data_IF_157801933946
#
_entry.id   IF_157801933946
#
_cell.length_a   1.000
_cell.length_b   1.000
_cell.length_c   1.000
_cell.angle_alpha   90.00
_cell.angle_beta   90.00
_cell.angle_gamma   90.00
#
_symmetry.space_group_name_H-M   'P 1'
#
loop_
_entity.id
_entity.type
_entity.pdbx_description
1 polymer ?
#
# COMPACT_ATOMS: atom_id res chain seq x y z
N UNK A 1 -17.80 25.35 10.43
CA UNK A 1 -17.48 24.82 8.88
C UNK A 1 -16.18 24.03 9.67
N UNK A 2 -16.40 22.81 9.49
CA UNK A 2 -15.70 21.94 9.80
C UNK A 2 -14.10 22.13 9.15
N UNK A 3 -12.98 21.89 9.51
CA UNK A 3 -11.46 22.49 9.15
C UNK A 3 -10.93 20.61 9.12
N UNK A 4 -10.61 20.58 7.78
CA UNK A 4 -10.07 19.57 7.52
C UNK A 4 -9.09 19.38 6.86
N UNK A 5 -8.01 19.04 7.53
CA UNK A 5 -6.90 18.58 7.03
C UNK A 5 -6.19 17.77 5.60
N UNK A 6 -5.96 17.92 5.10
CA UNK A 6 -5.45 16.78 3.68
C UNK A 6 -4.17 16.29 4.01
N UNK A 7 -3.71 15.67 4.25
CA UNK A 7 -2.06 15.11 4.80
C UNK A 7 -1.87 14.05 3.32
N UNK A 8 -0.78 14.12 2.96
CA UNK A 8 -0.54 13.97 1.40
C UNK A 8 1.17 13.62 1.19
N UNK A 9 1.59 13.01 0.30
CA UNK A 9 3.01 13.09 -0.22
C UNK A 9 2.76 13.15 -2.00
N UNK A 10 3.46 14.52 -2.40
CA UNK A 10 3.20 14.39 -3.93
C UNK A 10 4.54 13.95 -4.54
N UNK A 11 3.86 13.29 -5.48
CA UNK A 11 4.90 12.56 -6.68
C UNK A 11 5.87 14.11 -7.07
N UNK A 12 7.61 14.24 -7.21
CA UNK A 12 8.12 15.00 -7.84
C UNK A 12 7.72 15.00 -9.49
N UNK A 13 7.57 16.67 -9.90
CA UNK A 13 7.22 16.49 -11.03
C UNK A 13 8.66 15.67 -12.25
N UNK A 14 8.25 15.07 -13.48
CA UNK A 14 9.35 14.37 -13.99
C UNK A 14 10.83 15.22 -14.24
N UNK A 15 10.31 16.65 -14.31
CA UNK A 15 11.40 17.58 -14.91
C UNK A 15 12.69 17.56 -13.33
N UNK A 16 12.25 16.97 -12.19
CA UNK A 16 12.86 16.99 -11.14
C UNK A 16 13.88 16.11 -10.83
N UNK A 17 13.29 14.77 -11.52
CA UNK A 17 13.73 13.39 -11.66
C UNK A 17 15.25 14.14 -12.42
N UNK A 18 15.01 14.48 -13.36
CA UNK A 18 16.23 14.60 -14.40
C UNK A 18 17.22 15.12 -14.43
N UNK A 19 17.70 15.60 -13.05
CA UNK A 19 19.12 15.78 -12.91
C UNK A 19 20.28 14.51 -12.98
N UNK A 20 21.30 15.45 -13.77
CA UNK A 20 21.96 14.31 -14.37
C UNK A 20 22.94 14.68 -13.70
N UNK A 21 23.69 13.28 -12.60
CA UNK A 21 24.69 13.50 -11.52
C UNK A 21 25.91 12.80 -12.34
N UNK A 22 26.83 13.93 -12.54
CA UNK A 22 27.58 14.46 -13.63
C UNK A 22 28.32 13.51 -14.69
N UNK A 23 28.29 13.80 -15.97
CA UNK A 23 28.83 13.16 -16.78
C UNK A 23 30.31 13.26 -16.42
N UNK A 24 30.86 12.58 -15.74
CA UNK A 24 32.52 12.17 -15.82
C UNK A 24 33.26 11.69 -16.60
N UNK A 25 33.98 11.86 -17.82
CA UNK A 25 34.31 11.64 -18.55
C UNK A 25 34.80 10.32 -18.20
N UNK A 26 34.58 9.00 -19.47
CA UNK A 26 34.91 7.84 -19.18
C UNK A 26 35.56 7.83 -21.00
N UNK A 27 37.47 7.65 -21.22
CA UNK A 27 37.06 7.63 -22.49
C UNK A 27 37.20 6.05 -22.54
N UNK A 28 36.65 5.63 -24.15
CA UNK A 28 36.42 4.31 -25.05
C UNK A 28 38.05 3.82 -24.84
N UNK A 29 38.36 2.68 -23.89
CA UNK A 29 39.19 1.57 -24.64
C UNK A 29 38.69 0.30 -24.81
N UNK A 30 38.55 -0.16 -26.13
CA UNK A 30 37.81 -1.01 -26.21
C UNK A 30 38.48 -2.31 -25.80
N UNK A 31 38.08 -3.12 -25.68
CA UNK A 31 38.07 -4.82 -25.13
C UNK A 31 36.73 -5.62 -25.04
N UNK A 32 36.73 -6.43 -26.25
CA UNK A 32 35.86 -7.38 -26.36
C UNK A 32 35.53 -8.03 -25.43
N UNK A 33 34.60 -8.25 -24.45
CA UNK A 33 33.87 -9.13 -23.97
C UNK A 33 33.61 -10.25 -23.86
N UNK A 34 33.31 -11.77 -23.92
CA UNK A 34 32.84 -12.75 -24.40
C UNK A 34 31.29 -12.71 -23.82
N UNK A 35 30.07 -13.13 -24.49
CA UNK A 35 28.95 -12.88 -24.18
C UNK A 35 27.91 -13.89 -23.09
N UNK A 36 28.55 -14.53 -22.29
CA UNK A 36 27.70 -15.69 -21.49
C UNK A 36 28.05 -15.46 -20.27
N UNK A 37 28.32 -14.17 -19.42
CA UNK A 37 28.55 -14.17 -17.65
C UNK A 37 28.26 -13.51 -17.13
N UNK A 38 27.90 -12.27 -17.74
CA UNK A 38 26.66 -10.80 -17.35
C UNK A 38 25.33 -11.20 -16.79
N UNK A 39 24.76 -10.89 -15.38
CA UNK A 39 23.19 -11.04 -15.00
C UNK A 39 22.57 -9.40 -15.72
N UNK A 40 21.69 -9.87 -15.94
CA UNK A 40 21.03 -8.71 -17.16
C UNK A 40 21.09 -7.60 -16.59
N UNK A 41 22.19 -6.45 -16.79
CA UNK A 41 22.36 -4.85 -16.35
C UNK A 41 21.75 -4.23 -16.93
N UNK A 42 20.36 -4.77 -17.65
CA UNK A 42 19.28 -3.74 -17.86
C UNK A 42 18.21 -4.81 -17.70
N UNK A 43 17.44 -4.13 -17.03
CA UNK A 43 15.88 -4.97 -17.39
C UNK A 43 15.17 -3.62 -18.39
N UNK A 44 14.29 -3.89 -19.81
CA UNK A 44 13.75 -2.69 -20.37
C UNK A 44 14.62 -1.43 -21.03
N UNK A 45 16.02 -1.80 -21.00
CA UNK A 45 16.65 -0.89 -21.63
C UNK A 45 16.85 0.40 -20.09
N UNK A 46 16.75 0.46 -18.94
CA UNK A 46 16.76 1.23 -17.60
C UNK A 46 18.06 -0.05 -17.03
N UNK A 47 19.10 1.05 -16.48
CA UNK A 47 19.89 -0.12 -15.31
C UNK A 47 19.00 -0.16 -14.20
N UNK A 48 19.76 -0.92 -13.07
CA UNK A 48 19.02 -1.17 -12.00
C UNK A 48 18.65 0.20 -10.94
N UNK A 49 19.73 0.46 -10.70
CA UNK A 49 19.57 1.94 -9.70
C UNK A 49 18.62 2.99 -10.76
N UNK A 50 18.02 3.12 -11.89
CA UNK A 50 17.19 3.85 -12.64
C UNK A 50 15.87 3.28 -12.28
N UNK A 51 15.58 2.07 -12.02
CA UNK A 51 14.06 1.14 -11.88
C UNK A 51 14.25 1.09 -10.41
N UNK A 52 15.26 1.23 -9.12
CA UNK A 52 15.06 1.65 -8.23
C UNK A 52 14.54 3.28 -7.66
N UNK A 53 14.97 4.20 -8.32
CA UNK A 53 14.72 5.23 -8.20
C UNK A 53 13.56 5.66 -8.79
N UNK A 54 13.12 4.82 -9.63
CA UNK A 54 11.33 4.97 -9.98
C UNK A 54 10.95 4.50 -9.50
N UNK A 55 11.27 3.58 -8.88
CA UNK A 55 10.55 2.85 -7.20
C UNK A 55 10.70 3.68 -6.09
N UNK A 56 11.47 4.63 -6.03
CA UNK A 56 11.14 5.23 -4.40
C UNK A 56 9.88 6.37 -4.38
N UNK A 57 9.46 7.13 -5.17
CA UNK A 57 8.03 7.83 -5.14
C UNK A 57 6.97 6.92 -5.85
N UNK A 58 6.92 5.76 -5.83
CA UNK A 58 5.97 4.65 -6.64
C UNK A 58 4.58 4.46 -5.48
N UNK A 59 4.87 5.00 -4.52
CA UNK A 59 3.46 5.03 -3.26
C UNK A 59 2.94 6.85 -3.52
N UNK A 60 3.38 7.57 -4.08
CA UNK A 60 2.91 8.74 -3.70
C UNK A 60 2.30 9.35 -4.45
N UNK A 61 1.21 9.89 -4.20
CA UNK A 61 -0.10 10.60 -5.06
C UNK A 61 0.62 11.78 -6.54
N UNK A 62 0.01 11.68 -7.16
CA UNK A 62 0.06 12.30 -8.54
C UNK A 62 -0.43 13.86 -7.96
N UNK A 63 -0.45 15.06 -8.61
CA UNK A 63 -1.40 16.17 -8.03
C UNK A 63 -2.73 16.40 -8.77
N UNK A 64 -2.97 15.27 -9.68
CA UNK A 64 -4.17 15.23 -9.82
C UNK A 64 -5.48 14.26 -9.06
N UNK A 65 -4.37 13.13 -8.42
CA UNK A 65 -5.63 12.59 -7.08
C UNK A 65 -5.44 13.43 -6.27
N UNK A 66 -4.53 14.46 -5.74
CA UNK A 66 -4.47 15.60 -4.45
C UNK A 66 -5.74 16.05 -4.62
N UNK A 67 -5.91 16.94 -5.71
CA UNK A 67 -7.02 17.39 -6.31
C UNK A 67 -8.17 17.25 -6.28
N UNK A 68 -8.14 15.49 -6.84
CA UNK A 68 -9.69 15.14 -6.68
C UNK A 68 -10.15 14.78 -4.90
N UNK A 69 -9.37 14.38 -4.47
CA UNK A 69 -9.51 14.38 -2.83
C UNK A 69 -9.63 15.25 -2.16
N UNK A 70 -8.96 16.32 -2.57
CA UNK A 70 -9.39 17.83 -1.74
C UNK A 70 -10.77 18.33 -2.60
N UNK A 71 -11.07 18.10 -3.76
CA UNK A 71 -12.61 18.56 -4.15
C UNK A 71 -13.41 17.88 -3.55
N UNK A 72 -13.67 16.71 -3.22
CA UNK A 72 -14.37 15.37 -2.62
C UNK A 72 -14.80 16.53 -0.93
N UNK A 73 -13.35 16.46 -0.51
CA UNK A 73 -13.46 16.68 0.76
C UNK A 73 -14.40 18.32 1.02
N UNK A 74 -14.34 19.37 0.24
CA UNK A 74 -14.53 20.30 0.12
C UNK A 74 -16.25 20.79 0.18
N UNK A 75 -16.77 19.42 -0.43
CA UNK A 75 -18.23 19.50 -0.51
C UNK A 75 -18.51 19.47 1.53
N UNK A 76 -17.56 18.87 2.13
CA UNK A 76 -18.12 18.29 3.47
C UNK A 76 -17.44 19.85 4.50
N UNK A 77 -15.96 20.76 4.22
CA UNK A 77 -15.58 21.59 5.40
C UNK A 77 -14.86 22.28 4.31
N UNK A 78 -14.10 22.83 4.75
CA UNK A 78 -12.94 23.69 4.32
C UNK A 78 -11.68 22.75 4.37
N UNK A 79 -10.92 22.14 3.30
CA UNK A 79 -9.65 22.23 3.36
C UNK A 79 -8.64 22.74 3.26
N UNK A 80 -7.47 22.23 4.00
CA UNK A 80 -6.39 22.79 4.29
C UNK A 80 -5.14 21.46 3.69
N UNK A 81 -4.43 21.58 2.36
CA UNK A 81 -3.33 20.56 2.79
C UNK A 81 -1.97 20.93 2.77
N UNK A 82 -1.48 19.45 3.81
CA UNK A 82 -0.49 19.61 5.09
C UNK A 82 -0.11 18.22 4.01
N UNK A 83 0.86 18.64 3.35
CA UNK A 83 2.18 17.98 2.89
C UNK A 83 3.25 17.23 4.06
N UNK A 84 3.18 15.97 3.65
CA UNK A 84 3.62 15.29 5.19
C UNK A 84 5.29 15.28 4.67
N UNK A 85 6.36 16.48 4.81
CA UNK A 85 7.51 16.79 4.73
C UNK A 85 7.79 17.18 6.29
N UNK A 86 9.22 17.24 6.28
CA UNK A 86 9.88 17.49 7.70
C UNK A 86 8.83 18.45 8.60
N UNK A 87 8.51 19.94 7.94
CA UNK A 87 7.59 20.77 8.70
C UNK A 87 6.02 20.35 9.09
N UNK A 88 6.38 19.06 8.59
CA UNK A 88 4.58 18.92 8.48
C UNK A 88 3.79 18.64 10.50
N UNK A 89 4.79 18.50 11.62
CA UNK A 89 4.11 18.20 12.68
C UNK A 89 4.21 20.09 13.20
N UNK A 90 5.07 20.57 12.36
CA UNK A 90 4.55 22.42 12.91
C UNK A 90 3.57 22.72 12.34
N UNK A 91 3.20 22.64 10.77
CA UNK A 91 2.09 23.05 10.40
C UNK A 91 0.71 22.14 11.10
N UNK A 92 0.53 20.91 10.93
CA UNK A 92 -0.19 20.52 12.01
C UNK A 92 -1.04 21.17 12.90
N UNK A 93 0.36 21.59 13.97
CA UNK A 93 0.04 22.16 15.28
C UNK A 93 -0.51 23.52 15.01
N UNK A 94 -0.13 24.63 13.90
CA UNK A 94 -0.50 25.66 13.71
C UNK A 94 -1.82 25.73 13.10
N UNK A 95 -2.37 24.59 12.42
CA UNK A 95 -3.15 24.48 11.62
C UNK A 95 -4.40 24.08 12.36
N UNK A 96 -3.98 23.36 13.26
CA UNK A 96 -5.13 22.36 14.30
C UNK A 96 -6.51 21.78 13.58
N UNK A 97 -6.43 21.29 12.65
CA UNK A 97 -7.88 20.64 11.86
C UNK A 97 -8.54 20.08 12.83
N UNK A 98 -9.72 19.76 12.67
CA UNK A 98 -10.84 19.34 13.33
C UNK A 98 -10.43 17.89 12.91
N UNK A 99 -10.40 16.87 11.67
CA UNK A 99 -9.65 16.06 11.47
C UNK A 99 -8.84 15.85 10.35
N UNK A 100 -7.96 14.97 10.27
CA UNK A 100 -6.70 14.96 9.30
C UNK A 100 -7.47 13.57 8.58
N UNK A 101 -8.04 13.91 6.98
CA UNK A 101 -7.86 12.98 6.05
C UNK A 101 -6.05 12.80 5.64
N UNK A 102 -5.89 11.14 5.69
CA UNK A 102 -4.62 10.85 5.23
C UNK A 102 -4.49 9.61 4.48
N UNK A 103 -3.99 10.16 3.43
CA UNK A 103 -3.39 9.49 2.54
C UNK A 103 -1.57 9.16 2.05
N UNK A 104 -0.87 9.95 3.77
CA UNK A 104 0.34 10.33 3.13
C UNK A 104 0.90 8.77 3.33
N UNK A 105 1.91 8.57 2.72
CA UNK A 105 2.78 7.28 2.51
C UNK A 105 3.68 7.28 3.28
N UNK A 106 3.93 8.61 3.86
CA UNK A 106 5.21 8.80 4.52
C UNK A 106 6.69 8.86 3.81
N UNK A 107 7.66 9.53 4.30
CA UNK A 107 8.99 9.43 4.08
C UNK A 107 10.06 8.66 3.93
N UNK A 108 10.09 8.16 5.01
CA UNK A 108 11.23 7.13 5.40
C UNK A 108 11.43 6.50 6.89
N UNK A 109 11.78 4.98 6.59
CA UNK A 109 11.94 3.80 7.90
C UNK A 109 10.70 3.08 7.51
N UNK A 110 10.85 1.75 8.46
CA UNK A 110 10.17 0.44 7.74
C UNK A 110 8.45 0.85 8.84
N UNK A 111 8.23 2.32 9.68
CA UNK A 111 7.04 2.06 10.39
C UNK A 111 6.74 3.94 9.35
N UNK A 112 6.64 3.65 7.99
CA UNK A 112 6.78 5.32 7.36
C UNK A 112 5.39 5.91 7.07
N UNK A 113 4.83 4.56 6.96
CA UNK A 113 2.93 4.96 6.93
C UNK A 113 2.29 5.69 8.32
N UNK A 114 3.19 5.57 9.11
CA UNK A 114 2.64 5.60 10.69
C UNK A 114 2.65 6.71 11.00
N UNK A 115 3.81 7.37 10.92
CA UNK A 115 4.48 8.68 10.90
C UNK A 115 2.99 9.89 11.18
N UNK A 116 2.30 10.10 10.28
CA UNK A 116 1.08 11.06 10.26
C UNK A 116 0.00 10.98 11.32
N UNK A 117 -0.64 9.57 11.39
CA UNK A 117 -1.17 9.35 12.36
C UNK A 117 -0.71 9.65 13.75
N UNK A 118 0.34 9.08 13.75
CA UNK A 118 1.44 9.01 15.61
C UNK A 118 1.14 10.62 15.92
N UNK A 119 1.40 11.45 15.03
CA UNK A 119 1.65 12.89 15.04
C UNK A 119 0.32 13.46 15.34
N UNK A 120 -0.36 13.02 14.32
CA UNK A 120 -2.19 13.59 14.94
C UNK A 120 -2.33 12.81 16.68
N UNK A 121 -2.03 11.70 16.89
CA UNK A 121 -2.33 11.26 17.86
C UNK A 121 -2.04 11.89 19.24
N UNK A 122 -0.51 12.41 18.63
CA UNK A 122 0.44 13.34 19.69
C UNK A 122 -0.31 14.34 20.22
N UNK A 123 -0.61 14.78 18.73
CA UNK A 123 -1.70 16.56 19.59
C UNK A 123 -2.71 16.35 19.98
N UNK A 124 -3.65 15.25 19.71
CA UNK A 124 -4.96 15.03 20.01
C UNK A 124 -6.07 15.28 18.90
N UNK A 125 -5.53 15.38 17.52
CA UNK A 125 -6.48 15.71 16.39
C UNK A 125 -6.96 14.75 15.70
N UNK A 126 -7.89 14.38 15.66
CA UNK A 126 -8.94 13.15 15.21
C UNK A 126 -7.68 12.87 13.11
N UNK A 127 -8.06 11.68 12.91
CA UNK A 127 -7.61 11.15 11.90
C UNK A 127 -8.70 10.30 11.21
N UNK A 128 -8.60 10.38 9.87
CA UNK A 128 -8.79 9.14 9.08
C UNK A 128 -8.04 7.91 8.82
N UNK A 129 -8.43 6.52 8.53
CA UNK A 129 -7.69 5.31 8.60
C UNK A 129 -7.61 4.71 9.54
N UNK A 130 -6.44 4.07 9.73
CA UNK A 130 -5.95 2.90 10.90
C UNK A 130 -4.85 3.46 11.28
N UNK A 131 -4.58 2.99 12.68
CA UNK A 131 -4.39 3.52 13.87
C UNK A 131 -2.48 3.59 13.64
N UNK A 132 -1.31 4.24 14.41
CA UNK A 132 -0.16 4.09 13.87
C UNK A 132 0.58 2.62 14.06
N UNK A 133 -0.42 1.85 15.20
CA UNK A 133 0.27 0.84 15.39
C UNK A 133 -0.19 -1.03 13.74
N UNK A 134 -1.37 -0.02 13.64
CA UNK A 134 -2.23 -1.38 12.44
C UNK A 134 -1.10 -0.98 11.28
N UNK A 135 -0.66 -0.27 11.02
CA UNK A 135 -0.14 0.62 9.92
C UNK A 135 1.42 -0.02 9.91
N UNK A 136 2.04 0.35 10.95
CA UNK A 136 3.28 -0.39 10.88
C UNK A 136 3.15 -1.54 10.98
N UNK A 137 1.87 -2.43 11.90
CA UNK A 137 2.34 -3.85 11.92
C UNK A 137 1.96 -4.30 10.48
N UNK A 138 1.09 -3.43 9.61
CA UNK A 138 0.57 -4.43 8.13
C UNK A 138 1.92 -3.94 7.46
N UNK A 139 2.82 -2.66 7.02
CA UNK A 139 3.55 -2.73 6.31
C UNK A 139 4.91 -3.54 6.80
N UNK A 140 5.03 -4.25 7.84
CA UNK A 140 5.94 -5.39 7.40
C UNK A 140 5.27 -6.99 7.83
N UNK A 141 5.39 -7.41 6.01
CA UNK A 141 4.50 -8.36 5.65
C UNK A 141 4.83 -9.88 6.62
N UNK A 142 6.21 -9.99 7.21
CA UNK A 142 5.92 -11.26 7.88
C UNK A 142 5.22 -11.03 9.34
N UNK A 143 5.52 -9.36 10.00
CA UNK A 143 4.55 -9.71 11.60
C UNK A 143 3.05 -9.74 10.69
N UNK A 144 2.31 -9.03 10.14
CA UNK A 144 1.07 -9.14 9.66
C UNK A 144 1.01 -10.93 9.50
N UNK A 145 1.74 -11.27 8.45
CA UNK A 145 1.48 -12.89 8.30
C UNK A 145 1.53 -14.00 10.20
N UNK A 146 2.59 -13.23 10.49
CA UNK A 146 2.37 -14.08 12.53
C UNK A 146 1.41 -13.97 12.52
N UNK A 147 0.60 -12.84 12.60
CA UNK A 147 -0.72 -11.98 13.17
C UNK A 147 -2.05 -13.16 12.99
N UNK A 148 -1.80 -12.75 11.61
CA UNK A 148 -3.04 -13.40 10.70
C UNK A 148 -2.93 -15.18 11.06
N UNK A 149 -1.86 -15.74 11.08
CA UNK A 149 -1.15 -17.19 11.18
C UNK A 149 -1.42 -17.83 13.13
N UNK A 150 -1.68 -16.72 13.63
CA UNK A 150 -1.96 -16.76 15.39
C UNK A 150 -3.71 -16.87 15.12
N UNK A 151 -4.06 -15.92 14.54
CA UNK A 151 -5.56 -15.90 14.45
C UNK A 151 -6.12 -17.22 14.12
N UNK A 152 -5.54 -18.05 13.05
CA UNK A 152 -5.82 -19.31 12.38
C UNK A 152 -6.72 -18.69 10.88
N UNK A 153 -6.41 -17.42 10.59
CA UNK A 153 -6.36 -16.80 9.17
C UNK A 153 -5.11 -17.03 8.10
N UNK A 154 -5.60 -18.17 6.79
CA UNK A 154 -5.07 -18.04 5.94
C UNK A 154 -3.98 -17.64 5.72
N UNK A 155 -2.80 -17.51 5.17
CA UNK A 155 -1.79 -16.88 4.77
C UNK A 155 -0.58 -17.93 3.76
N UNK A 156 0.20 -17.70 3.27
CA UNK A 156 1.41 -18.91 2.44
C UNK A 156 2.44 -18.95 4.12
N UNK A 157 2.45 -19.95 3.76
CA UNK A 157 3.90 -20.25 4.60
C UNK A 157 5.44 -19.23 4.24
N UNK A 158 6.13 -19.34 5.41
CA UNK A 158 6.82 -17.93 4.44
C UNK A 158 8.11 -18.07 5.44
N UNK A 159 9.34 -17.48 5.32
CA UNK A 159 10.60 -17.35 6.15
C UNK A 159 10.95 -16.03 5.68
N UNK A 160 11.65 -15.15 6.71
CA UNK A 160 12.04 -13.97 6.71
C UNK A 160 13.70 -14.10 6.56
N UNK A 161 14.56 -13.83 5.80
CA UNK A 161 15.56 -13.77 5.45
C UNK A 161 16.69 -12.63 5.49
N UNK A 162 17.08 -12.27 6.27
CA UNK A 162 18.42 -10.91 6.73
C UNK A 162 19.78 -11.54 6.28
N UNK A 163 20.35 -12.75 5.94
CA UNK A 163 21.43 -12.83 6.07
C UNK A 163 21.26 -13.99 4.93
N UNK A 164 22.07 -14.10 4.00
CA UNK A 164 22.17 -14.80 2.27
C UNK A 164 22.51 -16.17 3.09
N UNK A 165 23.59 -16.54 4.36
CA UNK A 165 23.92 -17.54 4.62
C UNK A 165 22.59 -18.29 5.37
N UNK A 166 21.95 -17.47 5.69
CA UNK A 166 20.55 -18.67 6.49
C UNK A 166 19.27 -18.94 5.92
N UNK A 167 19.56 -18.80 4.27
CA UNK A 167 18.53 -18.73 3.07
C UNK A 167 18.47 -20.05 3.50
N UNK A 168 19.15 -21.44 3.41
CA UNK A 168 18.66 -22.73 3.03
C UNK A 168 18.71 -23.22 4.49
N UNK A 169 18.58 -22.94 5.68
CA UNK A 169 18.14 -23.28 6.70
C UNK A 169 16.36 -22.88 7.03
N UNK A 170 16.28 -21.36 6.82
CA UNK A 170 15.09 -20.88 6.87
C UNK A 170 14.12 -21.43 5.96
N UNK A 171 14.59 -21.77 4.65
CA UNK A 171 13.35 -22.31 3.84
C UNK A 171 13.21 -23.53 3.28
N UNK A 172 13.78 -24.72 4.25
CA UNK A 172 14.23 -25.75 4.26
C UNK A 172 12.53 -26.98 4.02
N UNK A 173 11.62 -25.89 4.73
CA UNK A 173 10.48 -26.84 4.96
C UNK A 173 9.14 -26.51 3.51
N UNK A 174 9.79 -24.87 3.18
CA UNK A 174 8.88 -24.52 2.08
C UNK A 174 9.12 -25.21 0.94
N UNK A 175 7.81 -25.17 0.32
CA UNK A 175 7.83 -26.52 -1.08
C UNK A 175 8.14 -24.91 -2.42
N UNK A 176 8.83 -25.61 -3.30
CA UNK A 176 9.02 -24.97 -4.59
C UNK A 176 8.06 -24.87 -5.63
N UNK A 177 7.39 -23.83 -5.88
CA UNK A 177 7.90 -22.95 -6.87
C UNK A 177 7.95 -21.77 -5.40
N UNK A 178 8.87 -20.70 -5.26
CA UNK A 178 8.49 -19.64 -3.67
C UNK A 178 8.54 -18.24 -4.49
N UNK A 179 7.97 -17.15 -3.95
CA UNK A 179 8.21 -15.88 -3.94
C UNK A 179 8.84 -15.43 -3.19
N UNK A 180 10.23 -14.37 -3.24
CA UNK A 180 10.18 -13.67 -2.57
C UNK A 180 10.20 -12.23 -3.03
N UNK A 181 10.16 -11.53 -1.91
CA UNK A 181 10.06 -9.76 -2.07
C UNK A 181 10.56 -8.81 -0.93
N UNK A 182 10.55 -7.56 -1.10
CA UNK A 182 11.26 -6.69 0.01
C UNK A 182 10.22 -6.66 1.22
N UNK A 183 10.69 -6.77 2.25
CA UNK A 183 9.79 -7.32 3.62
C UNK A 183 8.77 -5.74 3.56
N UNK A 184 9.49 -4.85 3.72
CA UNK A 184 8.49 -3.46 4.20
C UNK A 184 8.10 -2.81 2.77
N UNK A 185 8.14 -3.10 1.63
CA UNK A 185 7.59 -2.50 0.08
C UNK A 185 6.46 -2.60 -0.47
N UNK A 186 5.91 -1.65 -0.50
CA UNK A 186 4.60 -1.59 -1.05
C UNK A 186 4.71 -1.12 -2.75
N UNK A 187 2.99 -1.31 -3.19
CA UNK A 187 3.38 -0.76 -4.83
C UNK A 187 4.30 -1.69 -5.63
N UNK A 188 4.06 -3.20 -5.54
CA UNK A 188 4.94 -3.74 -6.46
C UNK A 188 6.44 -3.46 -6.67
N UNK A 189 6.98 -2.64 -5.78
CA UNK A 189 8.93 -2.66 -5.47
C UNK A 189 9.27 -3.41 -5.36
N UNK A 190 10.52 -3.94 -5.80
CA UNK A 190 10.88 -4.67 -6.65
C UNK A 190 10.49 -6.45 -6.44
N UNK A 191 9.45 -6.56 -6.99
CA UNK A 191 8.37 -7.31 -7.54
C UNK A 191 8.44 -7.54 -9.24
N UNK A 192 9.49 -8.85 -9.79
CA UNK A 192 9.42 -8.71 -11.03
C UNK A 192 9.13 -10.12 -11.60
N UNK A 193 9.35 -11.05 -12.53
CA UNK A 193 8.80 -12.04 -12.78
C UNK A 193 10.06 -13.35 -12.35
N UNK A 194 11.21 -12.56 -12.13
CA UNK A 194 12.32 -13.29 -11.24
C UNK A 194 12.47 -13.23 -9.97
N UNK A 195 10.95 -12.64 -9.26
CA UNK A 195 10.56 -12.97 -7.87
C UNK A 195 10.43 -14.42 -8.06
N UNK A 196 9.58 -15.23 -8.98
CA UNK A 196 8.90 -16.61 -8.85
C UNK A 196 10.17 -17.50 -8.90
N UNK A 197 10.88 -18.18 -7.58
CA UNK A 197 11.98 -19.09 -7.80
C UNK A 197 11.53 -20.57 -7.71
N UNK A 198 11.45 -21.15 -9.29
CA UNK A 198 11.19 -22.56 -9.44
C UNK A 198 12.15 -23.50 -9.15
N UNK A 199 13.68 -23.39 -8.58
CA UNK A 199 14.32 -24.06 -8.04
C UNK A 199 15.61 -23.14 -6.71
N UNK A 200 16.42 -24.10 -6.24
CA UNK A 200 17.00 -23.42 -4.83
C UNK A 200 17.94 -22.21 -5.20
N UNK A 201 18.83 -22.40 -6.40
CA UNK A 201 20.06 -21.64 -7.16
C UNK A 201 19.50 -20.23 -8.06
N UNK A 202 17.57 -20.20 -7.97
CA UNK A 202 17.11 -19.04 -8.52
C UNK A 202 17.05 -18.16 -7.38
N UNK A 203 16.09 -19.22 -6.71
CA UNK A 203 16.35 -18.56 -4.79
C UNK A 203 17.65 -17.66 -4.39
N UNK A 204 18.45 -18.31 -4.32
CA UNK A 204 19.68 -17.71 -3.77
C UNK A 204 20.05 -16.58 -4.79
N UNK A 205 20.30 -16.83 -6.15
CA UNK A 205 20.79 -15.46 -6.79
C UNK A 205 19.06 -14.18 -6.79
N UNK A 206 18.33 -14.53 -6.34
CA UNK A 206 17.09 -13.61 -6.20
C UNK A 206 16.69 -12.90 -4.73
N UNK A 207 17.20 -13.98 -3.91
CA UNK A 207 17.05 -13.33 -2.51
C UNK A 207 18.43 -12.25 -2.46
N UNK A 208 19.76 -12.61 -2.78
CA UNK A 208 20.85 -11.57 -3.05
C UNK A 208 20.33 -10.24 -3.71
N UNK A 209 19.88 -10.52 -4.66
CA UNK A 209 19.79 -8.96 -5.77
C UNK A 209 18.76 -8.58 -4.51
N UNK A 210 18.06 -9.07 -3.90
CA UNK A 210 16.85 -8.27 -3.19
C UNK A 210 17.78 -7.51 -2.06
N UNK A 211 18.02 -8.39 -1.31
CA UNK A 211 18.99 -8.09 0.17
C UNK A 211 20.27 -6.83 -0.02
N UNK A 212 20.77 -7.41 -1.36
CA UNK A 212 21.88 -5.96 -2.00
C UNK A 212 21.27 -4.82 -2.36
N UNK A 213 20.23 -4.91 -2.75
CA UNK A 213 19.79 -3.27 -3.66
C UNK A 213 18.48 -2.80 -2.96
N UNK A 214 17.75 -3.60 -1.96
CA UNK A 214 17.08 -2.73 -1.25
C UNK A 214 17.15 -2.16 0.13
N UNK A 215 18.24 -3.16 0.79
CA UNK A 215 18.99 -3.04 1.92
C UNK A 215 18.33 -3.12 3.26
N UNK A 216 17.77 -4.40 2.99
CA UNK A 216 16.27 -5.18 4.11
C UNK A 216 16.06 -6.17 3.78
N UNK A 217 15.51 -6.72 4.91
CA UNK A 217 15.12 -8.37 4.92
C UNK A 217 14.25 -9.04 3.72
N UNK A 218 14.60 -10.03 3.44
CA UNK A 218 13.88 -10.49 2.16
C UNK A 218 12.92 -11.46 2.91
N UNK A 219 11.53 -11.71 2.43
CA UNK A 219 10.68 -12.42 2.76
C UNK A 219 10.16 -13.28 1.48
N UNK A 220 10.61 -14.67 2.17
CA UNK A 220 10.68 -16.06 1.04
C UNK A 220 8.94 -16.26 1.74
N UNK A 221 8.11 -16.55 0.35
CA UNK A 221 6.68 -17.39 0.72
C UNK A 221 6.50 -18.28 -0.53
N UNK A 222 5.73 -19.63 0.03
CA UNK A 222 5.63 -20.31 -0.75
C UNK A 222 4.33 -19.77 -1.68
N UNK A 223 4.89 -19.83 -3.10
CA UNK A 223 3.61 -19.74 -4.22
C UNK A 223 2.80 -20.32 -4.06
N UNK A 224 1.32 -19.22 -4.17
CA UNK A 224 0.07 -19.65 -4.34
C UNK A 224 -0.22 -20.03 -5.60
N UNK A 225 -0.74 -21.24 -6.69
CA UNK A 225 -1.42 -20.87 -8.02
C UNK A 225 -2.28 -21.20 -8.75
N UNK A 226 -2.94 -20.50 -7.37
CA UNK A 226 -4.31 -20.10 -8.00
C UNK A 226 -4.93 -18.58 -8.29
N UNK A 227 -6.18 -18.59 -8.44
CA UNK A 227 -6.61 -16.87 -8.85
C UNK A 227 -6.29 -15.74 -7.59
N UNK A 228 -6.48 -14.58 -8.45
CA UNK A 228 -6.08 -13.54 -7.45
C UNK A 228 -7.41 -12.72 -7.26
N UNK A 229 -7.47 -12.25 -5.95
CA UNK A 229 -8.26 -11.03 -6.10
C UNK A 229 -7.92 -10.21 -5.07
N UNK A 230 -8.26 -9.12 -5.33
CA UNK A 230 -8.42 -7.21 -4.09
C UNK A 230 -9.66 -6.69 -3.28
N UNK A 231 -9.22 -6.90 -2.92
CA UNK A 231 -10.95 -7.21 -1.82
C UNK A 231 -11.06 -5.28 -1.24
N UNK A 232 -11.48 -4.62 -1.47
CA UNK A 232 -11.87 -3.42 -0.71
C UNK A 232 -12.39 -3.75 0.43
N UNK A 233 -12.63 -2.71 1.65
CA UNK A 233 -13.23 -3.06 2.52
C UNK A 233 -13.39 -1.85 3.04
N UNK A 234 -14.99 -0.94 3.46
CA UNK A 234 -15.58 0.27 3.75
C UNK A 234 -16.18 -0.23 5.23
N UNK A 235 -15.89 0.77 6.09
CA UNK A 235 -16.18 0.62 7.75
C UNK A 235 -15.80 0.37 8.58
N UNK A 236 -16.55 0.57 9.30
CA UNK A 236 -15.91 -0.01 11.07
C UNK A 236 -16.41 -0.97 11.98
N UNK A 237 -15.57 -1.90 12.46
CA UNK A 237 -16.11 -3.39 13.34
C UNK A 237 -16.73 -4.22 12.65
N UNK A 238 -18.52 -4.27 12.98
CA UNK A 238 -19.18 -5.03 12.82
C UNK A 238 -19.62 -4.37 11.61
N UNK A 239 -19.83 -3.50 11.27
CA UNK A 239 -20.72 -2.89 10.35
C UNK A 239 -19.24 -2.55 8.69
N UNK A 240 -18.11 -3.17 9.01
CA UNK A 240 -17.38 -3.31 7.90
C UNK A 240 -17.88 -3.93 7.05
N UNK A 241 -17.69 -3.40 5.32
CA UNK A 241 -18.25 -4.60 4.78
C UNK A 241 -16.79 -4.54 3.72
N UNK A 242 -17.19 -5.59 2.40
CA UNK A 242 -16.17 -5.90 1.53
C UNK A 242 -17.08 -5.11 0.95
N UNK A 243 -16.62 -4.48 -0.55
CA UNK A 243 -17.26 -4.08 -1.40
C UNK A 243 -16.78 -5.48 -2.63
N UNK A 244 -17.40 -5.09 -3.70
CA UNK A 244 -17.57 -5.80 -5.15
C UNK A 244 -16.10 -6.48 -5.08
N UNK A 245 -15.86 -7.59 -5.12
CA UNK A 245 -14.56 -8.03 -4.81
C UNK A 245 -13.83 -7.91 -6.20
N UNK A 246 -12.75 -7.65 -6.40
CA UNK A 246 -11.79 -7.47 -7.59
C UNK A 246 -11.31 -8.64 -8.18
N UNK A 247 -11.25 -9.41 -9.32
CA UNK A 247 -10.47 -10.25 -9.72
C UNK A 247 -9.38 -10.59 -10.90
N UNK A 248 -7.93 -10.74 -10.46
CA UNK A 248 -6.87 -10.60 -11.19
C UNK A 248 -7.01 -11.41 -12.55
N UNK A 249 -7.43 -10.25 -13.96
CA UNK A 249 -7.42 -11.05 -15.29
C UNK A 249 -6.16 -11.02 -15.22
N UNK A 250 -5.01 -12.89 -14.91
CA UNK A 250 -3.70 -12.72 -15.96
C UNK A 250 -3.76 -12.67 -17.58
N UNK A 251 -4.54 -13.23 -17.94
CA UNK A 251 -4.64 -13.51 -19.22
C UNK A 251 -4.89 -12.49 -19.83
N UNK A 252 -4.48 -11.29 -19.56
CA UNK A 252 -4.69 -9.57 -20.57
C UNK A 252 -3.13 -9.33 -20.07
N UNK A 253 -2.27 -10.38 -19.53
CA UNK A 253 -0.97 -9.90 -19.35
C UNK A 253 -0.47 -10.61 -20.73
N UNK A 254 1.26 -9.83 -21.43
CA UNK A 254 1.10 -10.10 -22.62
C UNK A 254 1.80 -11.77 -22.78
N UNK A 255 1.44 -12.29 -23.69
CA UNK A 255 2.31 -14.00 -23.87
C UNK A 255 3.52 -14.08 -23.27
N UNK A 256 3.40 -15.14 -22.27
CA UNK A 256 4.79 -15.89 -21.52
C UNK A 256 5.05 -15.22 -20.14
N UNK A 257 4.13 -13.70 -20.12
CA UNK A 257 4.12 -13.20 -18.43
C UNK A 257 4.00 -14.49 -17.63
N UNK A 258 4.36 -14.25 -16.31
CA UNK A 258 4.15 -14.94 -15.26
C UNK A 258 2.33 -14.37 -14.29
N UNK A 259 1.87 -14.93 -14.42
CA UNK A 259 0.55 -14.62 -13.19
C UNK A 259 0.86 -14.20 -11.86
N UNK A 260 1.29 -12.80 -12.42
CA UNK A 260 1.97 -11.90 -11.21
C UNK A 260 1.47 -10.39 -11.75
N UNK A 261 1.08 -9.52 -10.96
CA UNK A 261 0.83 -8.30 -11.15
C UNK A 261 2.26 -7.64 -10.64
N UNK A 262 2.89 -7.76 -10.96
CA UNK A 262 4.93 -7.32 -10.68
C UNK A 262 4.85 -6.08 -11.17
N UNK A 263 5.77 -5.18 -11.03
CA UNK A 263 6.04 -3.91 -11.66
C UNK A 263 5.98 -3.59 -13.13
N UNK A 264 6.41 -4.49 -13.97
CA UNK A 264 6.37 -4.61 -15.82
C UNK A 264 4.66 -4.42 -15.68
N UNK A 265 3.79 -5.57 -15.25
CA UNK A 265 2.80 -5.27 -15.25
C UNK A 265 1.65 -4.02 -15.24
N UNK A 266 2.49 -3.24 -13.47
CA UNK A 266 1.95 -2.23 -13.26
C UNK A 266 2.27 -0.91 -13.82
N UNK A 267 3.77 -0.47 -14.33
CA UNK A 267 4.11 0.71 -14.95
C UNK A 267 4.72 0.32 -16.15
N UNK A 268 4.49 -1.16 -16.82
CA UNK A 268 5.20 -0.90 -17.89
C UNK A 268 4.18 -1.46 -19.19
N UNK A 269 2.88 -1.95 -18.76
CA UNK A 269 2.23 -3.08 -19.68
C UNK A 269 0.68 -1.97 -19.33
N UNK A 270 0.70 -1.75 -18.09
CA UNK A 270 -1.04 -0.64 -17.71
C UNK A 270 -0.31 0.31 -18.50
N UNK A 271 -0.43 0.92 -19.52
CA UNK A 271 -0.64 2.49 -19.38
C UNK A 271 -1.65 2.94 -19.59
N UNK A 272 -2.59 4.61 -19.33
CA UNK A 272 -3.00 5.32 -19.39
C UNK A 272 -3.64 5.26 -21.05
N UNK A 273 -2.96 5.17 -21.66
CA UNK A 273 -3.12 5.43 -23.31
C UNK A 273 -3.24 3.41 -23.74
N UNK A 274 -2.90 2.92 -23.21
CA UNK A 274 -3.83 0.73 -23.51
C UNK A 274 -3.63 0.41 -22.16
N UNK A 275 -4.73 0.61 -21.14
CA UNK A 275 -4.84 -0.03 -19.71
C UNK A 275 -4.79 -1.49 -19.99
N UNK A 276 -4.70 -2.58 -19.23
CA UNK A 276 -5.04 -3.54 -19.43
C UNK A 276 -5.85 -3.80 -18.57
N UNK A 277 -6.72 -4.48 -19.70
CA UNK A 277 -7.69 -5.16 -18.83
C UNK A 277 -7.49 -6.44 -17.65
N UNK A 278 -7.05 -6.23 -17.05
CA UNK A 278 -6.23 -7.07 -15.70
C UNK A 278 -7.38 -6.96 -14.07
N UNK A 279 -8.04 -5.95 -14.32
CA UNK A 279 -9.30 -5.65 -13.08
C UNK A 279 -10.28 -6.14 -13.99
N UNK A 280 -11.07 -7.34 -12.98
CA UNK A 280 -12.49 -7.79 -13.63
C UNK A 280 -13.14 -7.44 -12.52
N UNK A 281 -14.05 -6.47 -12.13
CA UNK A 281 -15.02 -6.25 -10.81
C UNK A 281 -16.68 -6.12 -11.40
N UNK A 282 -17.47 -7.00 -11.17
CA UNK A 282 -17.34 -7.71 -9.60
C UNK A 282 -16.67 -9.00 -10.68
N UNK A 283 -15.80 -9.46 -9.48
CA UNK A 283 -14.86 -11.02 -9.97
C UNK A 283 -16.12 -11.99 -10.14
N UNK A 284 -15.71 -12.61 -11.54
CA UNK A 284 -17.03 -13.74 -11.70
C UNK A 284 -16.42 -15.28 -10.86
N UNK A 285 -16.98 -15.75 -10.16
CA UNK A 285 -16.57 -16.38 -8.81
C UNK A 285 -18.39 -16.80 -8.44
N UNK A 286 -17.79 -18.41 -7.65
CA UNK A 286 -19.12 -18.97 -7.07
C UNK A 286 -19.62 -18.15 -6.06
N UNK A 287 -20.95 -18.42 -5.26
CA UNK A 287 -21.49 -17.50 -4.03
C UNK A 287 -20.35 -18.10 -2.96
N UNK A 288 -19.99 -19.49 -3.33
CA UNK A 288 -19.25 -20.06 -2.10
C UNK A 288 -17.93 -19.63 -2.00
N UNK A 289 -17.50 -19.18 -3.07
CA UNK A 289 -15.96 -18.98 -3.03
C UNK A 289 -15.72 -17.33 -2.56
N UNK A 290 -17.16 -16.44 -3.34
CA UNK A 290 -17.30 -14.83 -2.86
C UNK A 290 -17.25 -15.18 -0.93
N UNK A 291 -18.31 -15.81 -0.80
CA UNK A 291 -18.50 -15.55 0.71
C UNK A 291 -16.67 -16.26 1.45
N UNK A 292 -16.69 -17.42 0.92
CA UNK A 292 -15.39 -17.74 1.81
C UNK A 292 -13.74 -16.50 1.72
N UNK A 293 -13.94 -15.83 0.50
CA UNK A 293 -13.13 -14.26 0.48
C UNK A 293 -13.14 -13.23 1.51
N UNK A 294 -14.83 -13.25 1.31
CA UNK A 294 -15.00 -11.97 1.98
C UNK A 294 -15.04 -12.12 4.01
N UNK A 295 -14.91 -13.87 3.81
CA UNK A 295 -15.03 -13.99 5.30
C UNK A 295 -12.75 -13.78 5.75
N UNK A 296 -12.20 -14.14 5.17
CA UNK A 296 -10.95 -14.37 5.25
C UNK A 296 -10.58 -12.44 5.59
N UNK A 297 -10.67 -11.95 4.15
CA UNK A 297 -10.87 -10.21 4.18
C UNK A 297 -11.32 -9.72 5.35
N UNK A 298 -12.73 -9.97 5.96
CA UNK A 298 -12.78 -9.01 7.28
C UNK A 298 -12.32 -9.51 8.68
N UNK A 299 -11.93 -10.91 8.35
CA UNK A 299 -11.43 -11.34 9.51
C UNK A 299 -9.90 -10.53 9.89
N UNK A 300 -9.08 -10.82 8.80
CA UNK A 300 -8.10 -9.73 8.43
C UNK A 300 -7.90 -8.29 8.97
N UNK A 301 -9.23 -7.98 8.35
CA UNK A 301 -9.45 -6.57 8.75
C UNK A 301 -9.26 -5.91 10.33
N UNK A 302 -9.91 -7.04 10.51
CA UNK A 302 -10.72 -7.01 12.15
C UNK A 302 -9.66 -7.39 13.17
N UNK A 303 -8.60 -8.19 12.91
CA UNK A 303 -7.94 -8.64 13.83
C UNK A 303 -6.46 -8.05 13.97
N UNK A 304 -6.53 -7.46 12.53
CA UNK A 304 -5.49 -6.58 12.13
C UNK A 304 -5.68 -5.18 12.98
N UNK A 305 -6.60 -4.72 13.16
CA UNK A 305 -7.25 -3.51 13.63
C UNK A 305 -7.19 -1.98 12.72
N UNK A 306 -7.38 -3.07 11.35
CA UNK A 306 -7.86 -1.79 10.76
C UNK A 306 -9.52 -0.93 10.21
N UNK A 307 -9.08 0.40 9.96
CA UNK A 307 -10.02 1.16 9.95
C UNK A 307 -10.20 2.05 9.19
N UNK A 308 -11.66 2.12 8.64
CA UNK A 308 -12.65 2.98 7.41
C UNK A 308 -12.49 2.61 6.54
N UNK A 309 -10.89 2.28 5.89
CA UNK A 309 -11.30 1.66 4.72
C UNK A 309 -9.93 0.50 4.90
N UNK A 310 -9.43 -0.44 3.96
CA UNK A 310 -8.39 -0.58 4.00
C UNK A 310 -8.50 -2.00 2.70
N UNK A 311 -7.43 -1.92 1.68
CA UNK A 311 -7.03 -2.98 0.96
C UNK A 311 -7.14 -4.35 1.36
N UNK A 312 -7.50 -5.76 1.15
CA UNK A 312 -6.75 -6.52 1.49
C UNK A 312 -6.32 -7.44 0.29
N UNK A 313 -5.70 -8.25 -0.33
CA UNK A 313 -4.97 -8.85 -1.38
C UNK A 313 -5.03 -10.79 -0.95
N UNK A 314 -5.66 -11.63 -1.59
CA UNK A 314 -6.20 -12.86 -1.37
C UNK A 314 -5.80 -13.65 -2.46
N UNK A 315 -5.27 -14.88 -2.35
CA UNK A 315 -4.74 -15.74 -3.42
C UNK A 315 -5.50 -17.06 -3.07
N UNK A 316 -5.92 -17.78 -4.21
CA UNK A 316 -6.27 -19.36 -3.83
C UNK A 316 -5.23 -20.38 -3.44
N UNK A 317 -4.47 -21.10 -3.02
CA UNK A 317 -3.97 -22.13 -3.18
C UNK A 317 -4.13 -23.18 -4.21
N UNK A 318 -3.64 -24.54 -4.22
CA UNK A 318 -3.46 -25.43 -4.90
C UNK A 318 -5.20 -25.92 -4.88
N UNK A 319 -5.58 -26.56 -3.78
CA UNK A 319 -6.55 -26.67 -2.80
C UNK A 319 -8.71 -25.90 -3.28
N UNK A 320 -7.98 -24.56 -3.70
CA UNK A 320 -8.97 -23.72 -4.32
C UNK A 320 -9.21 -22.69 -2.63
N UNK A 321 -8.31 -22.61 -1.67
CA UNK A 321 -8.34 -22.44 -0.23
C UNK A 321 -8.23 -20.21 -0.60
N UNK A 322 -8.95 -19.68 0.01
CA UNK A 322 -7.92 -18.12 -0.30
C UNK A 322 -6.93 -18.21 0.98
N UNK A 323 -6.50 -17.33 0.53
CA UNK A 323 -5.00 -17.11 1.65
C UNK A 323 -4.77 -15.40 1.41
N UNK A 324 -4.64 -14.65 2.69
CA UNK A 324 -4.39 -13.51 2.47
C UNK A 324 -2.83 -13.10 2.36
N UNK A 325 -2.45 -12.75 1.13
CA UNK A 325 -1.05 -12.21 0.56
C UNK A 325 -0.17 -11.18 1.46
N UNK A 326 -1.54 -9.97 1.58
CA UNK A 326 -1.17 -8.45 1.83
C UNK A 326 -1.97 -8.00 2.32
N UNK A 327 -1.58 -7.15 3.50
CA UNK A 327 -3.02 -6.25 4.28
C UNK A 327 -2.31 -4.55 3.81
N UNK A 328 -3.14 -3.89 3.08
CA UNK A 328 -3.10 -2.41 2.67
C UNK A 328 -4.17 -1.51 4.01
N UNK A 329 -3.88 -0.90 5.01
CA UNK A 329 -4.64 -0.37 5.39
C UNK A 329 -4.30 1.36 5.06
N UNK A 330 -4.08 1.86 4.11
CA UNK A 330 -3.58 2.76 3.41
C UNK A 330 -3.63 2.90 1.63
N UNK A 331 -4.67 2.18 1.26
CA UNK A 331 -4.64 1.71 0.10
C UNK A 331 -4.93 2.73 -1.19
N UNK A 332 -3.90 2.80 -2.49
CA UNK A 332 -3.74 3.94 -3.57
C UNK A 332 -5.46 4.11 -3.86
N UNK A 333 -5.63 5.75 -4.00
CA UNK A 333 -6.90 6.11 -4.30
C UNK A 333 -7.34 6.92 -6.08
N UNK A 334 -6.88 6.38 -6.96
CA UNK A 334 -6.33 7.04 -8.32
C UNK A 334 -8.37 7.03 -8.64
N UNK A 335 -8.37 8.45 -9.14
CA UNK A 335 -10.16 9.15 -9.38
C UNK A 335 -10.11 8.53 -10.92
N UNK A 336 -9.39 8.39 -11.91
CA UNK A 336 -9.63 8.32 -13.24
C UNK A 336 -10.49 6.87 -13.30
N UNK A 337 -11.42 6.80 -14.21
CA UNK A 337 -12.07 5.39 -13.72
C UNK A 337 -11.51 4.18 -14.69
N UNK A 338 -10.36 4.51 -15.96
CA UNK A 338 -9.47 3.88 -16.36
C UNK A 338 -8.35 3.52 -16.13
N UNK A 339 -8.19 3.80 -14.60
CA UNK A 339 -6.77 3.53 -14.17
C UNK A 339 -7.47 2.06 -13.42
N UNK A 340 -6.14 1.45 -12.85
CA UNK A 340 -6.43 0.04 -12.53
C UNK A 340 -5.90 0.35 -10.77
N UNK A 341 -7.67 0.94 -10.02
CA UNK A 341 -7.20 1.14 -8.81
C UNK A 341 -7.84 0.48 -8.35
N UNK A 342 -8.02 -0.15 -7.21
CA UNK A 342 -8.96 -1.26 -6.61
C UNK A 342 -9.76 -0.74 -5.93
N UNK A 343 -9.86 0.11 -4.97
CA UNK A 343 -10.85 0.50 -4.28
C UNK A 343 -11.67 1.63 -4.88
N UNK A 344 -11.44 2.51 -5.49
CA UNK A 344 -12.55 3.26 -6.40
C UNK A 344 -12.81 2.20 -7.35
N UNK A 345 -12.16 1.65 -8.00
CA UNK A 345 -12.90 0.49 -9.18
C UNK A 345 -13.92 -0.68 -8.27
N UNK A 346 -13.53 -1.43 -7.03
CA UNK A 346 -14.46 -1.81 -6.16
C UNK A 346 -15.77 -1.03 -5.74
N UNK A 347 -15.68 0.36 -5.46
CA UNK A 347 -16.87 1.22 -4.90
C UNK A 347 -17.60 1.40 -5.97
N UNK A 348 -17.10 1.91 -7.49
CA UNK A 348 -17.54 2.51 -8.77
C UNK A 348 -18.66 0.95 -9.09
N UNK A 349 -18.19 -0.26 -8.70
CA UNK A 349 -19.10 -1.65 -8.96
C UNK A 349 -20.19 -1.46 -7.69
N UNK A 350 -19.76 -0.99 -6.68
CA UNK A 350 -20.74 -0.61 -5.85
C UNK A 350 -22.31 0.60 -5.95
N UNK A 351 -22.08 1.05 -7.27
CA UNK A 351 -22.92 2.21 -7.49
C UNK A 351 -22.12 3.63 -6.56
N UNK A 352 -20.98 3.39 -6.00
CA UNK A 352 -20.68 4.67 -5.15
C UNK A 352 -19.38 5.06 -5.88
N UNK A 353 -19.70 6.44 -6.15
CA UNK A 353 -19.45 7.69 -6.79
C UNK A 353 -17.54 7.92 -5.97
N UNK A 354 -16.69 8.53 -7.09
CA UNK A 354 -15.34 8.66 -6.34
C UNK A 354 -15.78 9.97 -5.39
N UNK A 355 -16.22 10.97 -5.37
CA UNK A 355 -15.97 11.39 -4.22
C UNK A 355 -16.88 11.42 -3.01
N UNK A 356 -18.34 10.49 -3.39
CA UNK A 356 -18.87 9.82 -2.58
C UNK A 356 -18.17 8.26 -1.36
N UNK A 357 -16.94 8.18 -1.92
CA UNK A 357 -16.36 7.10 -1.68
C UNK A 357 -15.32 8.02 -0.57
N UNK A 358 -14.66 8.73 -1.01
CA UNK A 358 -13.58 9.80 -0.08
C UNK A 358 -14.19 10.53 0.81
N UNK A 359 -15.66 10.77 0.54
CA UNK A 359 -16.41 11.53 1.71
C UNK A 359 -16.63 10.38 3.11
N UNK A 360 -17.00 9.30 2.31
CA UNK A 360 -17.32 7.76 3.14
C UNK A 360 -16.44 7.65 4.45
N UNK A 361 -15.21 7.10 3.70
CA UNK A 361 -13.50 7.47 4.61
C UNK A 361 -13.79 8.15 5.47
N UNK A 362 -14.03 9.47 5.33
CA UNK A 362 -14.03 10.21 6.18
C UNK A 362 -15.15 10.58 7.28
N UNK A 363 -16.28 10.51 7.01
CA UNK A 363 -17.15 10.16 7.76
C UNK A 363 -17.31 8.77 8.58
N UNK A 364 -16.46 8.02 8.14
CA UNK A 364 -16.50 6.46 9.18
C UNK A 364 -15.38 7.26 10.16
N UNK A 365 -14.31 8.00 9.54
CA UNK A 365 -13.35 8.26 10.73
C UNK A 365 -13.75 9.40 11.59
N UNK A 366 -14.63 10.25 11.25
CA UNK A 366 -15.52 11.42 12.15
C UNK A 366 -16.44 10.65 12.80
N UNK A 367 -17.25 9.52 12.51
CA UNK A 367 -18.00 9.21 13.64
C UNK A 367 -17.58 7.93 14.68
N UNK A 368 -16.28 7.72 14.46
CA UNK A 368 -15.57 6.55 15.80
C UNK A 368 -14.88 7.38 15.93
N UNK A 369 -14.41 8.59 16.28
CA UNK A 369 -13.49 9.67 16.92
C UNK A 369 -14.61 10.66 17.24
N UNK A 370 -15.68 10.86 17.27
CA UNK A 370 -16.89 11.96 17.65
C UNK A 370 -16.94 13.21 17.30
N UNK A 371 -16.67 13.38 15.42
CA UNK A 371 -16.11 14.65 15.33
C UNK A 371 -17.30 14.86 14.27
N UNK A 372 -17.97 16.16 14.61
CA UNK A 372 -19.24 16.65 13.92
C UNK A 372 -18.80 17.12 12.93
N UNK A 373 -19.26 16.37 11.73
CA UNK A 373 -18.77 16.59 10.21
C UNK A 373 -19.85 18.21 9.55
N UNK A 374 -20.87 17.76 10.10
CA UNK A 374 -22.02 19.16 9.60
C UNK A 374 -22.63 20.44 10.61
N UNK A 375 -21.22 20.60 11.35
CA UNK A 375 -20.84 21.89 12.33
C UNK A 375 -22.44 22.32 12.73
N UNK A 376 -23.38 21.40 13.61
CA UNK A 376 -24.22 21.34 14.03
C UNK A 376 -24.11 21.16 16.10
N UNK A 377 -22.90 20.66 16.02
CA UNK A 377 -22.76 21.05 17.82
C UNK A 377 -21.33 22.29 17.77
N UNK A 378 -22.17 23.36 18.31
CA UNK A 378 -21.20 24.58 19.23
C UNK A 378 -21.11 23.86 20.84
N UNK A 379 -19.99 22.69 20.78
CA UNK A 379 -19.77 23.00 21.93
C UNK A 379 -17.69 21.79 21.95
N UNK A 380 -16.92 22.54 21.89
CA UNK A 380 -15.97 21.65 22.35
C UNK A 380 -15.60 21.73 23.66
N UNK A 381 -16.34 20.14 24.11
CA UNK A 381 -15.61 20.24 25.52
C UNK A 381 -14.47 19.91 25.92
N UNK A 382 -13.75 21.05 26.27
CA UNK A 382 -12.28 20.78 26.52
C UNK A 382 -11.98 19.62 26.94
N UNK A 383 -10.73 18.93 26.70
CA UNK A 383 -10.63 17.49 27.22
C UNK A 383 -9.75 18.20 28.70
N UNK A 384 -10.25 16.47 29.79
CA UNK A 384 -9.14 16.97 30.75
C UNK A 384 -8.19 17.84 30.71
N UNK A 385 -7.35 17.43 29.95
CA UNK A 385 -5.72 18.35 29.54
C UNK A 385 -6.00 19.75 29.59
N UNK A 386 -6.65 20.28 28.69
CA UNK A 386 -6.59 21.55 28.64
C UNK A 386 -7.19 22.67 30.21
N UNK A 387 -7.94 21.84 30.99
CA UNK A 387 -8.57 22.08 31.87
C UNK A 387 -7.08 22.51 33.12
N UNK A 388 -6.16 21.79 32.89
CA UNK A 388 -5.29 21.67 34.08
C UNK A 388 -4.06 23.21 33.31
N UNK A 389 -3.75 23.14 31.56
CA UNK A 389 -3.08 24.47 31.61
C UNK A 389 -3.46 25.62 32.01
N UNK A 390 -5.43 25.96 32.35
CA UNK A 390 -5.84 27.41 32.10
C UNK A 390 -5.80 27.32 33.65
N UNK A 391 -5.86 26.42 34.73
CA UNK A 391 -5.74 26.77 36.50
C UNK A 391 -4.28 26.65 37.04
N UNK A 392 -3.31 26.44 36.17
CA UNK A 392 -1.70 26.77 36.20
C UNK A 392 -1.24 28.03 36.41
N UNK A 393 -2.15 29.30 35.85
CA UNK A 393 -1.18 30.85 35.18
C UNK A 393 -1.32 31.58 35.96
N UNK A 394 -2.01 31.45 37.28
CA UNK A 394 -2.14 32.59 37.74
C UNK A 394 -1.72 31.92 39.45
N UNK A 395 -0.39 32.04 39.64
CA UNK A 395 -0.20 32.16 41.23
C UNK A 395 1.40 33.30 41.21
#
# INVERSE_FOLDING_TARGET
MTLIGLAYNQKPEPTELASPVGEGDRQEDGELARPDDEPPSRIFGLSIAQLIARDEFAEWDAPATIAAVESALSQLGKVVRLEATEDFPERLRQTRPDIVFNIAEGFRGVNREAHVPAICDFFGIPYSGSDPFTLTLCLDKAKTKETLAFHGIPTPPFAVVENLKDLQALTADLKLPLFVKPLHEGSSKGITDSNLCWDRDHLFKQTQFLLDNYGQPVLVEQYLPGKEFTCAVLGNGAEATVLPIVGMNFDALPKGALPIYGFDAKFVWDQPAKPLEIFQCPARITQELQAAIERVTLDAFRVLGCRDWARIDVRLDAGGKPNVLEVNPLPGILPDPVDNSCLPKAARAAGIGYDELIQSCLKYAAARQGVDLDGSSSSRQATPGERALVAGGLA
#
